data_IF_300632526809
#
_entry.id   IF_300632526809
#
_cell.length_a   1.000
_cell.length_b   1.000
_cell.length_c   1.000
_cell.angle_alpha   90.00
_cell.angle_beta   90.00
_cell.angle_gamma   90.00
#
_symmetry.space_group_name_H-M   'P 1'
#
loop_
_entity.id
_entity.type
_entity.pdbx_description
1 polymer ?
#
# COMPACT_ATOMS: atom_id res chain seq x y z
N UNK A 1 6.19 17.11 12.45
CA UNK A 1 5.87 15.65 13.13
C UNK A 1 5.82 14.66 11.79
N UNK A 2 6.72 14.38 12.32
CA UNK A 2 6.95 13.24 10.87
C UNK A 2 5.47 11.83 10.94
N UNK A 3 4.69 11.78 10.38
CA UNK A 3 3.82 10.21 10.31
C UNK A 3 4.73 9.38 9.85
N UNK A 4 4.47 8.29 10.34
CA UNK A 4 4.78 6.78 9.70
C UNK A 4 4.35 6.82 8.63
N UNK A 5 4.53 6.20 8.01
CA UNK A 5 4.08 5.15 6.40
C UNK A 5 2.66 4.31 7.20
N UNK A 6 3.39 3.56 8.32
CA UNK A 6 2.12 2.45 9.12
C UNK A 6 1.24 3.14 9.52
N UNK A 7 1.20 4.05 9.74
CA UNK A 7 0.03 5.04 11.03
C UNK A 7 -1.24 5.54 9.69
N UNK A 8 -0.88 5.36 8.52
CA UNK A 8 -1.80 5.63 7.15
C UNK A 8 -2.97 4.58 7.11
N UNK A 9 -4.00 5.09 6.78
CA UNK A 9 -5.17 4.38 6.41
C UNK A 9 -4.85 3.03 5.37
N UNK A 10 -3.95 3.26 4.59
CA UNK A 10 -3.81 2.12 3.34
C UNK A 10 -2.10 1.82 2.96
N UNK A 11 -1.47 1.69 4.48
CA UNK A 11 0.24 1.84 4.63
C UNK A 11 0.40 0.39 3.09
N UNK A 12 1.80 0.62 2.72
CA UNK A 12 2.17 -0.40 1.60
C UNK A 12 3.35 -0.98 2.43
N UNK A 13 3.76 -2.29 2.42
CA UNK A 13 4.93 -2.59 3.24
C UNK A 13 6.21 -2.85 2.22
N UNK A 14 5.99 -3.04 0.84
CA UNK A 14 7.15 -3.52 -0.17
C UNK A 14 6.76 -2.66 -1.36
N UNK A 15 7.78 -2.54 -2.58
CA UNK A 15 7.37 -2.17 -4.13
C UNK A 15 6.55 -3.31 -4.74
N UNK A 16 6.51 -4.63 -4.37
CA UNK A 16 5.72 -5.40 -4.70
C UNK A 16 4.53 -5.45 -4.72
N UNK A 17 3.89 -5.11 -3.30
CA UNK A 17 2.36 -4.53 -3.19
C UNK A 17 2.00 -3.40 -3.40
N UNK A 18 2.69 -2.37 -3.84
CA UNK A 18 2.38 -1.10 -4.75
C UNK A 18 2.52 -1.23 -5.98
N UNK A 19 2.93 -2.67 -6.72
CA UNK A 19 3.28 -2.56 -8.25
C UNK A 19 1.88 -3.94 -8.07
N UNK A 20 1.11 -4.68 -7.21
CA UNK A 20 -0.05 -5.49 -7.69
C UNK A 20 -1.30 -4.54 -7.11
N UNK A 21 -1.06 -3.47 -6.14
CA UNK A 21 -2.03 -2.79 -6.29
C UNK A 21 -2.45 -1.78 -7.32
N UNK A 22 -1.33 -1.10 -7.65
CA UNK A 22 -1.73 -0.13 -8.74
C UNK A 22 -2.10 -0.93 -10.08
N UNK A 23 -2.01 -2.18 -10.49
CA UNK A 23 -2.33 -3.00 -11.68
C UNK A 23 -4.24 -3.02 -11.59
N UNK A 24 -3.90 -3.33 -10.37
CA UNK A 24 -5.78 -3.86 -9.38
C UNK A 24 -6.65 -2.24 -10.00
N UNK A 25 -6.06 -1.29 -9.57
CA UNK A 25 -6.41 0.55 -9.16
C UNK A 25 -6.52 0.89 -10.98
N UNK A 26 -5.17 0.20 -11.57
CA UNK A 26 -5.64 0.81 -13.26
C UNK A 26 -6.82 -0.05 -13.66
N UNK A 27 -6.67 -1.69 -13.25
CA UNK A 27 -8.05 -1.67 -14.03
C UNK A 27 -9.29 -1.40 -13.57
N UNK A 28 -9.44 -1.03 -12.59
CA UNK A 28 -10.70 -0.94 -12.09
C UNK A 28 -10.80 0.71 -12.20
N UNK A 29 -10.14 1.48 -12.87
CA UNK A 29 -9.93 2.68 -13.49
C UNK A 29 -10.05 4.19 -12.31
N UNK A 30 -9.81 3.41 -11.10
CA UNK A 30 -9.71 4.36 -9.80
C UNK A 30 -8.78 5.21 -9.55
N UNK A 31 -8.80 6.46 -9.75
CA UNK A 31 -7.80 7.50 -9.59
C UNK A 31 -6.61 7.14 -8.26
N UNK A 32 -5.38 7.42 -8.46
CA UNK A 32 -4.50 7.18 -7.26
C UNK A 32 -3.18 7.88 -7.26
N UNK A 33 -2.93 8.24 -5.68
CA UNK A 33 -1.43 8.46 -5.21
C UNK A 33 -0.88 7.30 -5.11
N UNK A 34 0.23 7.25 -4.89
CA UNK A 34 1.27 6.52 -4.34
C UNK A 34 2.75 7.48 -3.70
N UNK A 35 2.22 7.23 -2.52
CA UNK A 35 3.52 8.14 -1.78
C UNK A 35 4.63 6.91 -0.92
N UNK A 36 5.82 7.42 -1.82
CA UNK A 36 6.77 6.22 -1.30
C UNK A 36 7.49 7.15 -0.09
N UNK A 37 7.92 6.11 0.97
CA UNK A 37 8.19 6.82 2.33
C UNK A 37 9.99 6.77 1.81
N UNK A 38 10.58 7.75 2.16
CA UNK A 38 12.04 7.34 2.16
C UNK A 38 12.77 7.76 0.45
N UNK A 39 12.40 8.88 -0.02
CA UNK A 39 13.19 9.64 -1.05
C UNK A 39 14.14 10.24 -0.64
N UNK A 40 14.71 9.87 0.05
CA UNK A 40 16.44 10.06 0.71
C UNK A 40 17.52 9.14 0.53
N UNK A 41 18.62 9.38 -0.12
CA UNK A 41 20.22 8.25 -0.18
C UNK A 41 20.16 7.72 0.77
N UNK A 42 19.51 7.21 1.48
CA UNK A 42 19.85 6.53 2.43
C UNK A 42 18.75 5.35 2.63
N UNK A 43 17.14 4.90 1.50
CA UNK A 43 16.13 4.29 1.72
C UNK A 43 15.90 2.85 2.11
N UNK A 44 17.40 2.06 1.90
CA UNK A 44 16.84 1.07 2.32
C UNK A 44 16.73 0.65 3.94
N UNK A 45 17.30 1.62 4.91
CA UNK A 45 17.40 1.47 6.38
C UNK A 45 15.99 1.61 6.59
N UNK A 46 15.38 2.79 5.98
CA UNK A 46 14.28 3.32 6.31
C UNK A 46 12.62 2.68 6.26
N UNK A 47 13.00 2.06 5.07
CA UNK A 47 11.61 1.03 4.13
C UNK A 47 11.38 -0.43 5.71
N UNK A 48 12.29 -0.81 6.41
CA UNK A 48 12.70 -1.90 7.56
C UNK A 48 11.37 -0.85 8.77
N UNK A 49 11.84 0.23 9.01
CA UNK A 49 11.25 0.61 10.25
C UNK A 49 10.20 1.39 10.10
N UNK A 50 9.80 1.78 9.17
CA UNK A 50 8.50 3.08 8.87
C UNK A 50 7.71 2.81 7.70
N UNK A 51 7.30 1.86 7.09
CA UNK A 51 6.88 1.02 5.76
C UNK A 51 7.44 1.63 4.82
N UNK A 52 7.32 0.67 3.47
CA UNK A 52 7.67 1.35 1.94
C UNK A 52 6.71 2.83 1.30
N UNK A 53 5.34 2.90 1.75
CA UNK A 53 5.00 3.90 0.89
C UNK A 53 3.25 3.97 1.43
N UNK A 54 2.54 4.55 0.99
CA UNK A 54 0.97 4.72 1.20
C UNK A 54 0.41 5.10 -0.19
N UNK A 55 -0.98 5.26 -0.15
CA UNK A 55 -2.18 5.36 -1.38
C UNK A 55 -2.69 6.03 -0.45
N UNK A 56 -3.09 7.39 -1.92
CA UNK A 56 -3.84 8.07 -1.46
C UNK A 56 -5.13 8.25 -2.33
N UNK A 57 -6.40 7.92 -2.12
CA UNK A 57 -7.70 8.40 -3.25
C UNK A 57 -8.57 9.35 -2.93
N UNK A 58 -9.20 9.70 -4.13
CA UNK A 58 -10.21 10.86 -3.52
C UNK A 58 -11.31 10.04 -2.57
N UNK A 59 -12.12 11.22 -2.30
CA UNK A 59 -13.09 10.47 -1.45
C UNK A 59 -14.45 10.18 -1.92
N UNK A 60 -14.45 9.91 -3.74
CA UNK A 60 -15.61 9.91 -4.79
C UNK A 60 -15.09 8.28 -4.69
N UNK A 61 -13.93 8.40 -4.72
CA UNK A 61 -13.64 6.80 -5.29
C UNK A 61 -13.26 6.23 -3.74
N UNK A 62 -13.16 6.63 -2.79
CA UNK A 62 -13.22 5.64 -1.28
C UNK A 62 -13.20 4.70 -1.27
N UNK A 63 -14.40 4.68 -1.28
CA UNK A 63 -15.72 3.08 -0.62
C UNK A 63 -15.22 2.57 -1.79
N UNK A 64 -15.10 2.24 -2.67
CA UNK A 64 -14.88 1.24 -3.92
C UNK A 64 -13.77 0.88 -3.71
N UNK A 65 -12.58 1.83 -3.40
CA UNK A 65 -11.36 1.55 -2.79
C UNK A 65 -10.90 0.59 -1.59
N UNK A 66 -11.72 1.31 -0.59
CA UNK A 66 -11.93 0.54 0.38
C UNK A 66 -12.30 -1.62 0.65
N UNK A 67 -13.52 -1.74 0.01
CA UNK A 67 -13.33 -2.77 -0.70
C UNK A 67 -12.75 -3.63 -1.53
N UNK A 68 -11.67 -3.23 -2.88
CA UNK A 68 -10.91 -3.65 -3.02
C UNK A 68 -9.50 -3.84 -2.19
N UNK A 69 -9.43 -2.81 -1.11
CA UNK A 69 -7.95 -3.02 -0.42
C UNK A 69 -8.10 -3.97 0.66
N UNK A 70 -9.73 -4.26 1.23
CA UNK A 70 -9.84 -5.40 2.03
C UNK A 70 -9.86 -6.49 0.58
N UNK A 71 -10.01 -6.70 -0.25
CA UNK A 71 -9.67 -7.94 -0.65
C UNK A 71 -8.18 -8.42 -1.05
N UNK A 72 -7.51 -7.36 -1.42
CA UNK A 72 -6.08 -7.14 -1.30
C UNK A 72 -5.43 -8.01 -0.25
N UNK A 73 -5.89 -7.52 0.84
CA UNK A 73 -5.10 -7.59 2.13
C UNK A 73 -5.30 -8.96 2.94
N UNK A 74 -6.69 -9.59 2.52
CA UNK A 74 -7.08 -11.06 2.31
C UNK A 74 -6.55 -11.76 1.73
N UNK A 75 -6.42 -11.31 0.38
CA UNK A 75 -5.38 -12.30 -0.40
C UNK A 75 -3.66 -12.20 -0.40
N UNK A 76 -3.15 -11.85 0.75
CA UNK A 76 -2.19 -11.76 1.27
C UNK A 76 -2.24 -12.60 2.21
N UNK A 77 -2.98 -12.27 3.09
CA UNK A 77 -3.18 -13.05 4.50
C UNK A 77 -3.30 -15.02 3.98
N UNK A 78 -4.11 -15.44 3.07
CA UNK A 78 -3.92 -16.81 2.25
C UNK A 78 -2.51 -17.43 2.25
N UNK A 79 -1.28 -16.43 2.08
CA UNK A 79 -0.39 -16.91 1.54
C UNK A 79 0.91 -17.08 2.60
N UNK A 80 -0.03 -16.72 3.60
CA UNK A 80 1.53 -17.15 5.04
C UNK A 80 0.30 -17.89 5.92
N UNK A 81 -0.50 -18.76 5.78
CA UNK A 81 -1.18 -19.67 6.24
C UNK A 81 -0.37 -21.41 5.58
N UNK A 82 0.70 -21.16 4.97
CA UNK A 82 1.00 -22.22 3.93
C UNK A 82 2.48 -22.25 4.39
N UNK A 83 3.17 -22.60 5.65
CA UNK A 83 3.85 -23.22 6.00
C UNK A 83 3.78 -24.48 6.99
N UNK A 84 4.58 -25.38 6.28
CA UNK A 84 4.38 -26.67 7.42
C UNK A 84 5.01 -27.24 8.88
#
# INVERSE_FOLDING_TARGET
MFWKAKDWPWPLKNSAQAALLKGLLDNEGIPYCLIRHGDSLWGYATEVAEGWGHVEIDDAHREAFEQLWQEFQDSEIVEDEGEV
#
